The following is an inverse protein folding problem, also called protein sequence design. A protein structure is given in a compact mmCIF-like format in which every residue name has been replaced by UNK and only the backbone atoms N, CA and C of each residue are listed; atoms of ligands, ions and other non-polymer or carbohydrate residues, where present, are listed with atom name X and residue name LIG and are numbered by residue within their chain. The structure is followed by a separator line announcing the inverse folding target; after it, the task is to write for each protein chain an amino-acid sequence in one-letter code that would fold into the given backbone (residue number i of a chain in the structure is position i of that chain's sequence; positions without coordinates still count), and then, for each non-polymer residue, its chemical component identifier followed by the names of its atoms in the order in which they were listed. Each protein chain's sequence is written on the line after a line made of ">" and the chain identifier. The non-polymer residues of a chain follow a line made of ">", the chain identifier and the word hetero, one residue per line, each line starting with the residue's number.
data_IF_737832032024
#
_entry.id   IF_737832032024
#
_cell.length_a   1.000
_cell.length_b   1.000
_cell.length_c   1.000
_cell.angle_alpha   90.00
_cell.angle_beta   90.00
_cell.angle_gamma   90.00
#
_symmetry.space_group_name_H-M   'P 1'
#
loop_
_entity.id
_entity.type
_entity.pdbx_description
1 polymer ?
#
# COMPACT_ATOMS: atom_id res chain seq x y z
N UNK A 1 0.13 27.25 16.69
CA UNK A 1 -0.06 26.21 16.08
C UNK A 1 -0.73 26.43 14.31
N UNK A 2 0.23 26.33 13.55
CA UNK A 2 -0.24 26.68 12.14
C UNK A 2 1.36 26.00 11.31
N UNK A 3 1.49 24.65 10.96
CA UNK A 3 0.73 24.81 9.54
C UNK A 3 0.89 25.13 8.29
N UNK A 4 2.37 24.38 7.94
CA UNK A 4 2.80 23.83 6.80
C UNK A 4 3.98 23.12 6.43
N UNK A 5 3.40 21.35 6.27
CA UNK A 5 4.58 20.84 6.24
C UNK A 5 4.67 21.03 4.15
N UNK A 6 5.63 21.93 4.01
CA UNK A 6 6.44 22.22 2.91
C UNK A 6 7.57 21.42 2.75
N UNK A 7 7.72 19.73 2.59
CA UNK A 7 8.84 18.68 2.62
C UNK A 7 8.91 18.73 1.57
N UNK A 8 9.76 20.35 0.30
CA UNK A 8 10.07 19.96 -0.72
C UNK A 8 11.51 19.06 -0.76
N UNK A 9 11.45 17.75 -0.36
CA UNK A 9 12.45 16.58 -0.12
C UNK A 9 11.75 14.87 -1.40
N UNK A 10 11.78 15.99 -3.02
CA UNK A 10 12.23 14.11 -3.33
C UNK A 10 13.10 15.13 -4.42
N UNK A 11 14.16 15.38 -4.18
CA UNK A 11 15.24 15.16 -5.19
C UNK A 11 15.67 14.26 -5.82
N UNK A 12 15.39 13.71 -7.27
CA UNK A 12 15.95 13.15 -8.46
C UNK A 12 16.98 12.36 -8.55
N UNK A 13 17.96 12.43 -7.53
CA UNK A 13 19.10 11.67 -7.53
C UNK A 13 19.30 10.59 -9.13
N UNK A 14 18.75 11.01 -10.27
CA UNK A 14 19.24 9.83 -11.18
C UNK A 14 20.64 9.30 -11.68
N UNK A 15 21.17 8.08 -10.97
CA UNK A 15 22.67 7.15 -11.10
C UNK A 15 22.14 6.01 -12.57
N UNK A 16 22.73 6.03 -13.41
CA UNK A 16 22.73 5.38 -14.22
C UNK A 16 23.90 4.41 -13.79
N UNK A 17 23.74 3.30 -13.75
CA UNK A 17 24.41 2.20 -13.10
C UNK A 17 24.11 0.95 -12.71
N UNK A 18 24.75 0.17 -13.82
CA UNK A 18 24.52 -1.23 -13.44
C UNK A 18 25.07 -1.81 -12.58
N UNK A 19 23.91 -2.43 -11.46
CA UNK A 19 24.36 -2.34 -10.61
C UNK A 19 23.46 -4.07 -9.96
N UNK A 20 23.56 -5.41 -9.91
CA UNK A 20 22.64 -6.09 -9.31
C UNK A 20 22.03 -6.04 -8.28
N UNK A 21 21.34 -4.76 -7.59
CA UNK A 21 21.12 -4.79 -6.86
C UNK A 21 19.60 -5.12 -6.84
N UNK A 22 19.19 -6.25 -5.82
CA UNK A 22 18.00 -7.09 -5.87
C UNK A 22 17.04 -5.47 -5.52
N UNK A 23 15.92 -5.64 -6.33
CA UNK A 23 15.04 -5.10 -6.06
C UNK A 23 13.99 -4.94 -5.19
N UNK A 24 14.30 -3.53 -4.00
CA UNK A 24 13.97 -3.42 -2.93
C UNK A 24 12.55 -2.72 -3.05
N UNK A 25 11.64 -3.00 -2.05
CA UNK A 25 10.49 -1.98 -2.67
C UNK A 25 9.83 -1.97 -0.54
N UNK A 26 8.97 -0.69 -0.33
CA UNK A 26 8.42 -0.37 0.18
C UNK A 26 7.38 -1.01 0.84
N UNK A 27 7.53 -1.92 2.64
CA UNK A 27 5.92 -2.31 2.91
C UNK A 27 4.82 -1.39 3.05
N UNK A 28 3.83 -1.54 2.61
CA UNK A 28 2.75 -0.60 3.24
C UNK A 28 2.33 -0.69 4.66
N UNK A 29 2.41 -1.38 5.04
CA UNK A 29 2.07 -1.29 6.68
C UNK A 29 3.09 -1.16 7.89
N UNK A 30 4.30 -2.04 7.90
CA UNK A 30 5.86 -1.41 8.56
C UNK A 30 6.54 -0.54 7.81
N UNK A 31 6.21 0.12 6.40
CA UNK A 31 7.38 1.39 5.52
C UNK A 31 8.44 0.76 5.82
N UNK A 32 8.97 -0.45 5.60
CA UNK A 32 10.04 -1.09 5.55
C UNK A 32 10.69 -1.33 4.36
N UNK A 33 11.79 -0.87 3.89
CA UNK A 33 12.32 -1.44 2.59
C UNK A 33 12.21 -3.33 2.87
N UNK A 34 11.61 -3.91 1.70
CA UNK A 34 12.40 -5.47 1.92
C UNK A 34 12.52 -5.71 0.23
N UNK A 35 13.21 -6.98 -0.24
CA UNK A 35 13.51 -7.11 -1.02
C UNK A 35 12.03 -7.51 -1.71
N UNK A 36 11.65 -7.54 -3.20
CA UNK A 36 10.56 -7.75 -3.90
C UNK A 36 9.99 -8.89 -3.64
N UNK A 37 10.99 -10.06 -3.65
CA UNK A 37 10.78 -11.24 -3.25
C UNK A 37 9.70 -11.65 -2.12
N UNK A 38 9.89 -10.67 -1.08
CA UNK A 38 9.32 -10.80 0.18
C UNK A 38 8.26 -10.29 0.62
N UNK A 39 7.83 -9.67 -0.88
CA UNK A 39 6.54 -8.30 -0.80
C UNK A 39 5.28 -8.91 -1.75
N UNK A 40 4.16 -9.31 -1.53
CA UNK A 40 2.88 -9.35 -1.96
C UNK A 40 2.47 -7.95 -2.32
N UNK A 41 2.36 -8.03 -3.58
CA UNK A 41 2.27 -6.92 -4.64
C UNK A 41 0.23 -7.24 -4.97
N UNK A 42 -0.42 -6.25 -4.61
CA UNK A 42 -1.72 -6.31 -5.02
C UNK A 42 -2.13 -6.14 -6.73
N UNK A 43 -2.46 -7.10 -7.18
CA UNK A 43 -3.59 -7.61 -8.59
C UNK A 43 -4.40 -7.09 -8.57
N UNK A 44 -5.09 -6.67 -7.68
CA UNK A 44 -6.62 -6.34 -7.62
C UNK A 44 -6.69 -5.20 -9.10
N UNK A 45 -8.12 -5.52 -10.18
CA UNK A 45 -8.32 -5.03 -11.28
C UNK A 45 -8.56 -3.28 -11.00
N UNK A 46 -8.60 -2.68 -11.60
CA UNK A 46 -8.75 -1.10 -11.52
C UNK A 46 -10.08 -0.77 -11.08
N UNK A 47 -9.40 -0.23 -9.62
CA UNK A 47 -11.08 0.54 -9.00
C UNK A 47 -10.49 1.80 -9.63
N UNK A 48 -11.15 2.27 -10.23
CA UNK A 48 -11.30 3.85 -11.27
C UNK A 48 -10.47 3.99 -12.46
N UNK A 49 -9.70 5.08 -11.96
CA UNK A 49 -8.83 5.69 -12.77
C UNK A 49 -7.13 5.48 -13.10
N UNK A 50 -6.92 4.42 -11.49
CA UNK A 50 -5.27 3.84 -11.45
C UNK A 50 -5.51 2.80 -10.64
N UNK A 51 -4.40 1.79 -11.40
CA UNK A 51 -4.15 0.70 -10.53
C UNK A 51 -3.59 0.55 -9.19
N UNK A 52 -3.83 -0.19 -8.56
CA UNK A 52 -3.52 -0.65 -7.07
C UNK A 52 -1.96 -0.67 -6.99
N UNK A 53 -1.11 -0.20 -6.34
CA UNK A 53 0.22 -0.02 -6.33
C UNK A 53 1.11 -0.36 -4.94
N UNK A 54 0.00 -0.77 -3.98
CA UNK A 54 0.35 -0.92 -2.72
C UNK A 54 1.17 -2.64 -2.85
N UNK A 55 1.93 -2.61 -1.50
CA UNK A 55 2.86 -4.02 -1.29
C UNK A 55 2.99 -4.52 0.10
N UNK A 56 2.90 -5.41 0.13
CA UNK A 56 2.79 -5.51 1.89
C UNK A 56 3.50 -7.17 2.24
N UNK A 57 4.63 -7.19 3.10
CA UNK A 57 5.36 -8.56 3.53
C UNK A 57 4.50 -9.41 3.99
N UNK A 58 5.15 -9.95 4.13
CA UNK A 58 4.27 -11.75 4.42
C UNK A 58 4.20 -11.38 6.18
N UNK A 59 5.45 -10.94 6.87
CA UNK A 59 5.21 -10.68 8.25
C UNK A 59 4.10 -9.90 8.83
N UNK A 60 3.80 -8.82 7.73
CA UNK A 60 2.75 -7.83 8.27
C UNK A 60 1.40 -8.49 7.56
N UNK A 61 1.08 -9.28 6.70
CA UNK A 61 -0.24 -10.07 6.72
C UNK A 61 -0.16 -10.92 7.23
N UNK A 62 0.39 -11.77 8.04
CA UNK A 62 0.26 -12.78 9.16
C UNK A 62 -0.02 -11.99 10.49
N UNK A 63 0.97 -11.04 10.78
CA UNK A 63 0.74 -9.96 11.95
C UNK A 63 -0.73 -9.31 12.44
N UNK A 64 -0.96 -8.61 11.21
CA UNK A 64 -2.17 -7.93 11.24
C UNK A 64 -3.61 -8.33 10.05
N UNK A 65 -3.72 -9.36 9.23
CA UNK A 65 -4.84 -9.81 8.33
C UNK A 65 -4.41 -11.36 8.60
N UNK A 66 -4.15 -11.78 9.17
CA UNK A 66 -4.00 -13.87 9.43
C UNK A 66 -5.15 -14.25 9.44
N UNK A 67 -6.59 -13.35 9.61
CA UNK A 67 -7.74 -14.13 10.17
C UNK A 67 -8.79 -13.12 8.82
N UNK A 68 -7.84 -12.54 8.15
CA UNK A 68 -8.76 -11.71 7.14
C UNK A 68 -8.40 -12.95 5.98
N UNK A 69 -10.24 -13.75 5.41
CA UNK A 69 -10.21 -14.03 4.47
C UNK A 69 -9.62 -13.53 3.29
N UNK A 70 -8.32 -13.28 2.97
CA UNK A 70 -7.65 -12.46 1.79
C UNK A 70 -7.88 -13.83 0.96
N UNK A 71 -8.95 -14.50 0.47
CA UNK A 71 -9.22 -15.81 -0.26
C UNK A 71 -9.63 -15.02 -1.31
N UNK A 72 -8.94 -15.42 -2.52
CA UNK A 72 -9.64 -14.93 -3.77
C UNK A 72 -9.08 -16.68 -4.15
N UNK A 73 -9.86 -17.81 -3.69
CA UNK A 73 -9.42 -19.51 -4.13
C UNK A 73 -9.28 -19.46 -5.33
N UNK A 74 -9.47 -18.69 -6.72
CA UNK A 74 -9.84 -18.85 -8.07
C UNK A 74 -9.63 -16.90 -8.60
N UNK A 75 -8.96 -16.48 -8.26
CA UNK A 75 -8.43 -15.39 -8.93
C UNK A 75 -7.50 -14.40 -8.30
N UNK A 76 -7.08 -12.97 -8.96
CA UNK A 76 -6.04 -12.52 -8.35
C UNK A 76 -5.89 -12.06 -7.17
N UNK A 77 -5.13 -11.90 -6.30
CA UNK A 77 -4.96 -11.80 -4.71
C UNK A 77 -4.88 -10.04 -5.03
N UNK A 78 -5.67 -9.48 -3.68
CA UNK A 78 -6.19 -8.57 -3.36
C UNK A 78 -5.90 -8.08 -2.33
N UNK A 79 -4.77 -6.09 -2.17
CA UNK A 79 -4.23 -6.40 -0.73
C UNK A 79 -5.47 -5.94 0.19
N UNK A 80 -4.99 -5.55 1.56
CA UNK A 80 -6.04 -5.33 2.49
C UNK A 80 -7.13 -4.48 2.91
N UNK A 81 -5.92 -2.96 1.52
CA UNK A 81 -6.34 -1.80 1.68
C UNK A 81 -7.53 -1.92 0.54
N UNK A 82 -7.35 -2.57 -0.65
CA UNK A 82 -8.61 -2.65 -2.21
C UNK A 82 -9.62 -3.54 -1.00
N UNK A 83 -9.45 -4.46 -0.04
CA UNK A 83 -10.48 -4.86 1.04
C UNK A 83 -11.10 -4.13 1.80
N UNK A 84 -10.61 -2.81 1.84
CA UNK A 84 -11.46 -2.07 3.08
C UNK A 84 -10.91 -2.52 4.68
N UNK A 85 -10.34 -3.70 4.82
CA UNK A 85 -9.76 -4.26 5.76
C UNK A 85 -8.93 -3.98 6.39
N UNK A 86 -7.84 -2.72 5.43
CA UNK A 86 -6.20 -2.60 6.01
C UNK A 86 -6.65 -1.43 7.39
N UNK A 87 -5.92 -1.77 8.48
CA UNK A 87 -5.97 -0.78 9.88
C UNK A 87 -5.08 0.04 9.92
N UNK A 88 -4.25 0.54 8.88
CA UNK A 88 -3.35 1.48 8.98
C UNK A 88 -3.76 2.89 9.02
N UNK A 89 -3.55 4.28 9.57
CA UNK A 89 -4.21 5.36 9.74
C UNK A 89 -4.26 6.01 8.35
N UNK A 90 -3.59 6.28 7.56
CA UNK A 90 -3.67 6.39 6.42
C UNK A 90 -4.49 5.70 5.59
N UNK A 91 -4.97 4.60 5.68
CA UNK A 91 -5.98 3.85 5.05
C UNK A 91 -7.03 4.12 5.88
N UNK A 92 -7.00 4.14 7.13
CA UNK A 92 -8.35 4.81 7.92
C UNK A 92 -9.00 6.40 7.63
N UNK A 93 -7.90 6.75 7.31
CA UNK A 93 -8.67 8.23 7.85
C UNK A 93 -8.92 8.22 6.13
N UNK A 94 -8.63 7.69 5.42
CA UNK A 94 -9.23 7.76 3.46
C UNK A 94 -10.54 7.34 3.62
N UNK A 95 -10.61 5.95 4.07
CA UNK A 95 -12.12 5.68 4.07
C UNK A 95 -12.90 6.43 5.17
N UNK A 96 -12.20 7.36 5.97
CA UNK A 96 -13.54 7.96 7.02
C UNK A 96 -13.74 9.27 6.02
N UNK A 97 -12.80 10.08 4.75
CA UNK A 97 -13.23 11.03 4.05
C UNK A 97 -13.71 10.45 3.28
N UNK A 98 -13.82 9.73 2.49
CA UNK A 98 -14.81 8.94 1.42
C UNK A 98 -16.23 8.64 1.94
N UNK A 99 -16.51 8.74 2.94
CA UNK A 99 -17.63 7.99 3.74
C UNK A 99 -18.63 9.38 3.57
N UNK A 100 -17.62 9.94 4.82
CA UNK A 100 -18.00 11.71 4.87
C UNK A 100 -18.76 12.17 3.61
N UNK A 101 -18.18 12.21 2.47
CA UNK A 101 -17.96 12.80 0.85
C UNK A 101 -19.69 11.76 0.72
N UNK A 102 -19.42 10.73 1.14
CA UNK A 102 -21.01 10.14 0.13
C UNK A 102 -22.03 10.14 1.50
N UNK A 103 -22.08 11.07 2.38
CA UNK A 103 -23.03 11.34 3.32
C UNK A 103 -23.78 12.78 3.40
N UNK A 104 -22.68 13.80 2.57
CA UNK A 104 -22.88 15.46 2.13
C UNK A 104 -23.19 15.52 0.72
N UNK A 105 -24.12 14.36 -0.02
CA UNK A 105 -24.23 14.21 -1.06
C UNK A 105 -25.57 13.64 -1.28
#
# INVERSE_FOLDING_TARGET
>A
CLGFCTCALCMRKATNGLSMHKEKASCHQCKLKKPSEQLKHCAAPKTGTRRCRKKYCTQCLKRYHDNVQITNPQGPWSCPACLQVCTCGGCVKKRRAKAATLIAK
#
